data_IF_000696419303
#
_entry.id   IF_000696419303
#
_cell.length_a   1.000
_cell.length_b   1.000
_cell.length_c   1.000
_cell.angle_alpha   90.00
_cell.angle_beta   90.00
_cell.angle_gamma   90.00
#
_symmetry.space_group_name_H-M   'P 1'
#
loop_
_entity.id
_entity.type
_entity.pdbx_description
1 polymer ?
#
# COMPACT_ATOMS: atom_id res chain seq x y z
N UNK A 1 17.78 -45.06 -28.96
CA UNK A 1 17.59 -44.13 -28.51
C UNK A 1 15.74 -43.46 -28.93
N UNK A 2 15.04 -43.85 -28.53
CA UNK A 2 13.39 -43.40 -29.07
C UNK A 2 13.94 -41.97 -29.98
N UNK A 3 13.39 -41.69 -31.15
CA UNK A 3 13.58 -40.52 -31.95
C UNK A 3 12.14 -39.51 -31.10
N UNK A 4 11.58 -39.88 -30.28
CA UNK A 4 10.37 -39.23 -29.85
C UNK A 4 11.04 -38.69 -28.52
N UNK A 5 11.25 -39.42 -27.45
CA UNK A 5 12.02 -39.14 -26.89
C UNK A 5 12.77 -37.60 -26.71
N UNK A 6 13.74 -37.46 -27.58
CA UNK A 6 14.62 -36.93 -27.85
C UNK A 6 13.74 -35.25 -28.53
N UNK A 7 12.83 -35.89 -28.95
CA UNK A 7 11.61 -34.50 -30.36
C UNK A 7 10.91 -33.78 -28.51
N UNK A 8 10.82 -34.41 -27.54
CA UNK A 8 10.04 -33.87 -26.23
C UNK A 8 11.17 -33.57 -25.72
N UNK A 9 12.32 -33.91 -25.55
CA UNK A 9 13.17 -33.25 -24.56
C UNK A 9 13.73 -31.62 -25.73
N UNK A 10 13.78 -31.41 -26.71
CA UNK A 10 13.70 -30.45 -27.43
C UNK A 10 12.73 -29.13 -27.25
N UNK A 11 11.43 -29.77 -27.70
CA UNK A 11 10.65 -28.82 -27.51
C UNK A 11 10.16 -28.72 -26.01
N UNK A 12 10.51 -29.28 -25.33
CA UNK A 12 10.17 -28.82 -23.23
C UNK A 12 11.75 -27.96 -22.86
N UNK A 13 12.55 -27.97 -23.51
CA UNK A 13 13.80 -27.15 -23.64
C UNK A 13 13.50 -25.71 -24.25
N UNK A 14 13.21 -25.79 -25.82
CA UNK A 14 12.50 -24.53 -26.51
C UNK A 14 11.25 -24.09 -25.37
N UNK A 15 10.64 -24.45 -25.42
CA UNK A 15 9.48 -23.70 -24.09
C UNK A 15 9.82 -23.25 -22.82
N UNK A 16 11.18 -24.42 -22.38
CA UNK A 16 11.64 -23.35 -20.86
C UNK A 16 12.06 -22.57 -21.04
N UNK A 17 13.14 -22.39 -22.13
CA UNK A 17 13.83 -21.24 -22.73
C UNK A 17 13.38 -20.31 -23.29
N UNK A 18 12.02 -20.20 -23.66
CA UNK A 18 11.01 -19.26 -24.35
C UNK A 18 10.71 -18.18 -23.03
N UNK A 19 9.76 -19.29 -22.14
CA UNK A 19 9.29 -18.43 -21.33
C UNK A 19 10.18 -18.09 -19.80
N UNK A 20 11.23 -18.31 -20.03
CA UNK A 20 12.14 -18.07 -19.11
C UNK A 20 13.13 -16.38 -19.94
N UNK A 21 13.03 -16.48 -21.17
CA UNK A 21 13.57 -15.25 -22.01
C UNK A 21 12.21 -14.38 -21.72
N UNK A 22 11.17 -14.55 -21.91
CA UNK A 22 9.99 -13.65 -21.90
C UNK A 22 9.77 -13.36 -20.15
N UNK A 23 10.19 -14.21 -19.29
CA UNK A 23 10.05 -13.48 -18.06
C UNK A 23 11.44 -12.61 -17.59
N UNK A 24 12.47 -12.77 -18.81
CA UNK A 24 13.79 -12.19 -17.70
C UNK A 24 13.18 -10.59 -18.86
N UNK A 25 12.93 -10.65 -20.17
CA UNK A 25 12.97 -9.81 -20.98
C UNK A 25 11.54 -8.62 -20.29
N UNK A 26 10.44 -9.69 -19.79
CA UNK A 26 9.60 -8.45 -18.88
C UNK A 26 10.35 -7.90 -17.77
N UNK A 27 10.56 -8.63 -17.25
CA UNK A 27 11.56 -8.41 -15.82
C UNK A 27 12.57 -6.75 -16.26
N UNK A 28 13.20 -7.32 -17.53
CA UNK A 28 14.59 -6.02 -17.53
C UNK A 28 13.60 -5.34 -18.55
N UNK A 29 12.34 -4.52 -19.19
CA UNK A 29 11.90 -3.93 -19.87
C UNK A 29 10.79 -3.20 -18.94
N UNK A 30 10.64 -3.91 -17.57
CA UNK A 30 9.68 -3.63 -16.53
C UNK A 30 9.60 -2.14 -16.20
N UNK A 31 10.71 -1.75 -15.54
CA UNK A 31 11.22 -0.45 -15.11
C UNK A 31 11.03 1.07 -16.27
N UNK A 32 10.73 0.87 -17.57
CA UNK A 32 10.83 1.51 -19.07
C UNK A 32 9.71 1.51 -19.11
N UNK A 33 8.37 0.40 -19.09
CA UNK A 33 6.98 -0.07 -19.23
C UNK A 33 6.07 0.60 -18.27
N UNK A 34 6.55 0.47 -17.28
CA UNK A 34 5.07 0.76 -15.66
C UNK A 34 4.67 1.83 -16.10
N UNK A 35 5.34 2.99 -16.56
CA UNK A 35 4.55 3.76 -17.02
C UNK A 35 3.12 3.66 -18.06
N UNK A 36 3.66 3.12 -18.51
CA UNK A 36 2.52 2.33 -19.99
C UNK A 36 1.24 1.87 -19.47
N UNK A 37 2.21 0.85 -18.27
CA UNK A 37 1.42 -0.29 -17.59
C UNK A 37 -0.18 0.63 -16.99
N UNK A 38 0.39 1.82 -16.08
CA UNK A 38 -0.17 2.45 -15.31
C UNK A 38 -1.21 3.11 -16.21
N UNK A 39 -0.73 3.91 -17.61
CA UNK A 39 -1.47 4.19 -18.42
C UNK A 39 -2.82 3.77 -19.31
N UNK A 40 -2.08 2.58 -19.46
CA UNK A 40 -3.42 1.17 -19.90
C UNK A 40 -4.71 0.94 -18.92
N UNK A 41 -4.10 1.31 -17.54
CA UNK A 41 -5.29 0.87 -16.65
C UNK A 41 -6.30 2.10 -16.26
N UNK A 42 -5.21 3.21 -16.41
CA UNK A 42 -6.14 4.86 -16.21
C UNK A 42 -7.03 4.76 -17.42
N UNK A 43 -6.51 4.66 -18.89
CA UNK A 43 -7.11 5.00 -19.63
C UNK A 43 -8.57 3.41 -20.01
N UNK A 44 -8.14 1.96 -19.56
CA UNK A 44 -9.57 1.40 -19.43
C UNK A 44 -10.37 2.00 -18.27
N UNK A 45 -10.50 2.41 -17.25
CA UNK A 45 -11.09 3.22 -16.57
C UNK A 45 -11.89 4.68 -16.92
N UNK A 46 -10.66 5.30 -17.72
CA UNK A 46 -11.85 6.64 -18.50
C UNK A 46 -12.61 6.29 -19.56
N UNK A 47 -11.78 5.20 -20.63
CA UNK A 47 -12.65 5.51 -21.72
C UNK A 47 -14.09 4.95 -21.66
N UNK A 48 -14.81 3.97 -21.04
CA UNK A 48 -16.20 4.17 -20.84
C UNK A 48 -16.66 5.93 -20.00
N UNK A 49 -16.20 6.26 -19.38
CA UNK A 49 -16.62 7.98 -19.14
C UNK A 49 -16.41 8.78 -20.29
N UNK A 50 -15.32 8.77 -21.24
CA UNK A 50 -15.67 9.11 -22.22
C UNK A 50 -16.28 8.76 -23.32
N UNK A 51 -16.65 7.67 -23.78
CA UNK A 51 -17.83 6.80 -24.70
C UNK A 51 -18.86 7.84 -24.44
N UNK A 52 -19.51 7.25 -23.12
CA UNK A 52 -20.54 8.43 -22.62
C UNK A 52 -20.28 9.67 -23.01
N UNK A 53 -19.20 10.33 -22.45
CA UNK A 53 -19.39 11.93 -22.90
C UNK A 53 -19.56 12.20 -24.82
N UNK A 54 -18.57 11.08 -25.17
CA UNK A 54 -18.47 11.41 -26.77
C UNK A 54 -20.15 11.18 -27.64
N UNK A 55 -21.01 10.05 -27.23
CA UNK A 55 -22.23 10.66 -26.97
C UNK A 55 -23.50 11.20 -26.71
N UNK A 56 -22.90 12.15 -25.36
CA UNK A 56 -23.96 13.50 -24.94
C UNK A 56 -23.57 14.51 -25.62
N UNK A 57 -22.01 14.84 -25.80
CA UNK A 57 -21.86 16.38 -26.08
C UNK A 57 -21.48 16.36 -27.40
N UNK A 58 -21.40 15.61 -28.16
CA UNK A 58 -21.26 15.97 -29.64
C UNK A 58 -19.75 16.54 -30.39
N UNK A 59 -18.93 16.47 -28.51
CA UNK A 59 -17.64 17.41 -29.22
C UNK A 59 -16.30 15.93 -29.66
N UNK A 60 -15.89 16.45 -29.95
CA UNK A 60 -14.78 15.42 -30.93
C UNK A 60 -14.19 14.57 -29.40
N UNK A 61 -14.07 13.83 -29.93
CA UNK A 61 -13.44 12.54 -28.85
C UNK A 61 -11.79 13.50 -27.85
N UNK A 62 -10.82 13.94 -28.61
CA UNK A 62 -9.83 14.53 -28.13
C UNK A 62 -10.31 15.31 -26.74
N UNK A 63 -11.23 16.39 -27.31
CA UNK A 63 -11.80 17.00 -25.98
C UNK A 63 -12.32 16.57 -24.58
N UNK A 64 -13.41 15.42 -25.36
CA UNK A 64 -13.83 14.67 -24.02
C UNK A 64 -12.48 13.76 -23.36
N UNK A 65 -11.52 12.96 -23.95
CA UNK A 65 -10.65 12.82 -22.88
C UNK A 65 -9.87 13.86 -22.28
N UNK A 66 -9.57 15.22 -22.86
CA UNK A 66 -8.86 16.23 -22.29
C UNK A 66 -9.39 16.31 -20.90
N UNK A 67 -11.13 16.80 -21.01
CA UNK A 67 -11.78 16.87 -20.63
C UNK A 67 -12.06 16.23 -19.15
N UNK A 68 -11.81 15.04 -19.04
CA UNK A 68 -12.13 13.83 -18.21
C UNK A 68 -10.39 13.94 -17.44
N UNK A 69 -9.72 13.63 -18.20
CA UNK A 69 -8.38 13.82 -17.89
C UNK A 69 -8.07 15.12 -16.87
N UNK A 70 -8.25 16.29 -17.84
CA UNK A 70 -8.19 17.56 -16.65
C UNK A 70 -9.56 17.13 -15.21
N UNK A 71 -10.41 17.25 -15.43
CA UNK A 71 -11.52 17.01 -14.17
C UNK A 71 -10.49 15.94 -12.90
N UNK A 72 -10.19 14.75 -13.47
CA UNK A 72 -9.20 14.00 -12.68
C UNK A 72 -8.20 14.56 -12.32
N UNK A 73 -7.32 15.63 -12.75
CA UNK A 73 -6.36 15.90 -12.63
C UNK A 73 -6.22 16.99 -11.22
N UNK A 74 -7.27 17.84 -11.94
CA UNK A 74 -8.05 18.53 -10.75
C UNK A 74 -8.54 18.11 -9.52
N UNK A 75 -9.44 16.94 -9.51
CA UNK A 75 -9.87 16.53 -8.21
C UNK A 75 -8.62 15.86 -7.53
N UNK A 76 -7.86 15.15 -8.20
CA UNK A 76 -6.28 14.56 -7.23
C UNK A 76 -5.58 15.90 -6.88
N UNK A 77 -5.53 16.88 -7.45
CA UNK A 77 -4.77 18.06 -7.22
C UNK A 77 -5.49 18.64 -5.77
N UNK A 78 -6.57 18.78 -6.14
CA UNK A 78 -7.38 19.52 -4.82
C UNK A 78 -7.49 18.23 -3.62
N UNK A 79 -7.57 16.87 -3.97
CA UNK A 79 -7.35 16.33 -2.55
C UNK A 79 -5.88 16.39 -2.04
N UNK A 80 -5.18 16.25 -3.07
CA UNK A 80 -3.31 16.35 -2.68
C UNK A 80 -3.09 17.72 -2.21
N UNK A 81 -3.49 18.87 -2.38
CA UNK A 81 -3.60 20.18 -1.38
C UNK A 81 -3.88 20.08 -0.26
N UNK A 82 -5.30 19.87 0.01
CA UNK A 82 -5.82 19.40 1.15
C UNK A 82 -4.89 18.44 2.39
N UNK A 83 -4.54 17.45 1.85
CA UNK A 83 -3.70 16.38 2.15
C UNK A 83 -2.39 16.72 2.39
N UNK A 84 -1.60 17.61 2.07
CA UNK A 84 -0.49 18.27 2.08
C UNK A 84 -0.40 19.36 3.27
N UNK A 85 -1.78 20.32 2.98
CA UNK A 85 -2.44 21.46 3.70
C UNK A 85 -1.91 20.53 5.37
N UNK A 86 -2.93 19.50 5.82
CA UNK A 86 -3.11 18.69 6.74
C UNK A 86 -1.77 17.65 7.55
N UNK A 87 -1.15 17.72 6.64
CA UNK A 87 0.26 17.53 6.67
C UNK A 87 1.42 18.47 7.40
N UNK A 88 1.63 19.90 6.45
CA UNK A 88 2.07 21.01 6.99
C UNK A 88 1.30 21.32 8.40
N UNK A 89 0.08 21.69 8.19
CA UNK A 89 -0.12 22.12 10.07
C UNK A 89 -0.15 21.30 10.49
N UNK A 90 -0.34 19.93 10.67
CA UNK A 90 -0.05 18.72 11.64
C UNK A 90 1.16 18.98 12.07
N UNK A 91 2.44 18.68 11.32
CA UNK A 91 3.91 18.82 11.43
C UNK A 91 4.19 20.04 11.63
N UNK A 92 3.70 21.75 11.62
CA UNK A 92 3.91 22.86 12.77
C UNK A 92 3.15 22.64 13.54
N UNK A 93 1.78 21.81 13.81
CA UNK A 93 1.59 21.61 15.35
C UNK A 93 2.04 20.65 16.42
N UNK A 94 2.75 20.09 15.50
CA UNK A 94 3.70 18.44 16.34
C UNK A 94 5.07 19.18 16.91
N UNK A 95 6.13 20.46 15.49
CA UNK A 95 7.11 21.18 16.34
C UNK A 95 6.84 22.00 16.87
N UNK A 96 5.53 23.00 17.09
CA UNK A 96 5.53 23.84 17.96
C UNK A 96 5.07 22.95 19.43
N UNK A 97 4.26 22.17 19.86
CA UNK A 97 3.38 21.34 20.67
C UNK A 97 4.48 20.50 21.22
N UNK A 98 5.16 19.73 20.59
CA UNK A 98 5.87 18.27 20.93
C UNK A 98 7.54 18.54 21.30
N UNK A 99 8.13 20.01 21.74
CA UNK A 99 9.40 20.12 22.08
C UNK A 99 8.94 20.63 23.70
N UNK A 100 7.90 21.46 24.27
CA UNK A 100 7.34 21.47 25.58
C UNK A 100 7.17 20.11 26.55
N UNK A 101 6.41 19.36 25.70
CA UNK A 101 6.17 18.62 26.13
C UNK A 101 6.81 17.04 26.45
N UNK A 102 8.37 17.04 25.74
CA UNK A 102 9.59 16.56 25.40
C UNK A 102 10.05 16.57 26.59
N UNK A 103 10.22 18.01 26.84
CA UNK A 103 10.93 19.00 28.26
C UNK A 103 9.88 18.48 29.64
N UNK A 104 8.67 18.49 29.58
CA UNK A 104 7.89 18.12 30.40
C UNK A 104 8.02 16.02 30.62
N UNK A 105 8.48 15.66 29.58
CA UNK A 105 8.41 13.92 29.90
C UNK A 105 9.93 14.00 30.26
N UNK A 106 11.01 14.69 29.98
CA UNK A 106 12.49 14.36 30.59
C UNK A 106 12.39 14.84 31.89
N UNK A 107 11.77 16.02 32.36
CA UNK A 107 11.51 16.36 33.38
C UNK A 107 11.04 15.31 34.29
N UNK A 108 9.82 14.70 34.22
CA UNK A 108 8.93 13.04 34.98
C UNK A 108 9.73 12.25 34.66
N UNK A 109 10.50 11.99 33.61
CA UNK A 109 12.04 10.91 34.07
C UNK A 109 13.07 11.40 34.94
N UNK A 110 13.33 12.02 35.17
CA UNK A 110 14.52 13.05 35.98
C UNK A 110 13.95 13.19 37.46
N UNK A 111 12.26 13.35 37.53
CA UNK A 111 11.84 13.13 38.94
C UNK A 111 11.44 12.07 38.73
N UNK A 112 11.02 10.48 38.22
CA UNK A 112 11.14 9.56 38.35
C UNK A 112 12.19 9.13 39.04
N UNK A 113 12.81 8.73 38.50
CA UNK A 113 14.64 8.83 38.59
C UNK A 113 15.34 9.16 39.87
N UNK A 114 15.25 10.84 40.38
CA UNK A 114 15.65 11.24 41.46
C UNK A 114 14.44 10.85 42.96
N UNK A 115 13.26 10.84 42.49
CA UNK A 115 12.44 10.57 43.43
C UNK A 115 12.17 8.32 44.33
N UNK A 116 12.41 8.24 42.84
CA UNK A 116 11.72 6.53 42.95
C UNK A 116 13.17 5.72 42.83
N UNK A 117 14.19 5.75 42.02
CA UNK A 117 15.18 5.39 41.21
C UNK A 117 16.61 5.73 41.99
N UNK A 118 16.88 6.74 42.15
CA UNK A 118 17.57 7.57 43.53
C UNK A 118 17.80 6.64 44.95
N UNK A 119 16.93 6.80 45.84
CA UNK A 119 16.47 6.40 47.13
C UNK A 119 16.70 4.75 46.57
N UNK A 120 16.15 4.06 45.98
CA UNK A 120 16.41 2.79 45.75
C UNK A 120 17.91 2.58 45.48
N UNK A 121 18.78 3.27 44.61
CA UNK A 121 20.34 2.82 44.39
C UNK A 121 20.66 3.55 45.98
N UNK A 122 20.30 4.86 46.48
CA UNK A 122 21.07 5.04 47.70
C UNK A 122 20.94 3.53 48.66
N UNK A 123 20.17 3.13 49.00
CA UNK A 123 19.09 2.14 49.43
C UNK A 123 19.78 0.73 49.44
N UNK A 124 19.90 0.71 47.70
CA UNK A 124 20.70 -0.76 47.30
C UNK A 124 22.46 -0.57 47.88
N UNK A 125 22.57 0.59 47.77
CA UNK A 125 24.17 1.03 47.93
C UNK A 125 24.75 0.66 49.39
N UNK A 126 23.77 1.13 50.14
CA UNK A 126 23.91 0.91 51.59
C UNK A 126 23.80 -0.57 51.77
N UNK A 127 22.83 -1.11 50.98
CA UNK A 127 23.12 -3.33 51.22
C UNK A 127 24.44 -3.55 50.37
N UNK A 128 25.21 -2.51 49.60
CA UNK A 128 26.59 -2.85 49.29
C UNK A 128 27.53 -1.90 49.61
N UNK A 129 27.59 -1.75 51.22
CA UNK A 129 28.84 -0.72 51.43
C UNK A 129 29.77 -1.90 52.08
N UNK A 130 29.91 -3.19 51.69
CA UNK A 130 30.86 -4.42 51.70
C UNK A 130 31.33 -4.83 50.72
N UNK A 131 30.93 -3.79 49.45
CA UNK A 131 31.91 -4.26 48.16
C UNK A 131 32.34 -3.02 48.16
N UNK A 132 33.76 -3.61 47.16
CA UNK A 132 35.31 -2.99 47.36
C UNK A 132 34.56 -1.53 45.85
N UNK A 133 35.14 -0.57 46.06
CA UNK A 133 35.16 0.84 45.41
C UNK A 133 34.85 0.74 44.13
N UNK A 134 35.78 -0.10 43.53
CA UNK A 134 35.66 -0.46 41.97
C UNK A 134 34.35 -0.91 41.31
N UNK A 135 33.72 -1.42 42.20
CA UNK A 135 32.31 -1.76 41.63
C UNK A 135 30.99 -0.95 41.84
N UNK A 136 31.54 -0.03 42.90
CA UNK A 136 30.57 1.32 42.80
C UNK A 136 30.45 2.22 42.08
N UNK A 137 32.04 2.37 41.36
CA UNK A 137 32.66 3.00 40.18
C UNK A 137 31.39 2.79 38.89
N UNK A 138 32.14 1.41 38.95
CA UNK A 138 31.12 0.73 38.02
C UNK A 138 29.82 0.60 37.54
N UNK A 139 28.86 0.55 38.82
CA UNK A 139 27.38 1.09 38.30
C UNK A 139 26.68 1.86 37.81
N UNK A 140 27.76 3.42 39.05
CA UNK A 140 27.86 5.09 38.09
C UNK A 140 27.86 5.15 36.68
N UNK A 141 29.29 4.47 36.52
CA UNK A 141 29.61 4.59 34.82
C UNK A 141 28.61 3.83 33.85
N UNK A 142 27.33 2.50 34.00
CA UNK A 142 26.77 1.88 33.84
C UNK A 142 25.30 2.81 33.67
N UNK A 143 25.07 3.52 34.59
CA UNK A 143 23.62 5.03 34.69
C UNK A 143 24.28 5.47 33.71
N UNK A 144 25.41 6.02 33.75
CA UNK A 144 25.45 7.26 33.09
C UNK A 144 25.66 7.15 31.36
N UNK A 145 26.53 5.66 31.21
CA UNK A 145 26.11 5.63 29.81
C UNK A 145 24.39 4.62 29.67
N UNK A 146 24.02 4.65 30.03
CA UNK A 146 22.49 4.41 29.61
C UNK A 146 21.94 5.80 29.46
N UNK A 147 22.28 6.54 30.09
CA UNK A 147 22.01 8.08 29.85
C UNK A 147 22.12 8.87 28.61
N UNK A 148 23.53 8.88 28.37
CA UNK A 148 24.39 8.95 26.75
C UNK A 148 23.80 8.18 25.81
N UNK A 149 23.78 6.85 26.23
CA UNK A 149 22.97 5.96 25.19
C UNK A 149 21.49 6.70 24.80
N UNK A 150 21.05 6.99 25.98
CA UNK A 150 19.21 6.89 25.62
C UNK A 150 18.88 8.80 24.70
N UNK A 151 19.86 9.62 24.91
CA UNK A 151 20.36 10.65 24.42
C UNK A 151 20.82 10.79 22.89
N UNK A 152 21.76 9.63 22.98
CA UNK A 152 22.76 9.19 21.68
C UNK A 152 21.67 8.75 20.63
N UNK A 153 20.62 8.09 21.19
CA UNK A 153 19.26 7.18 20.35
C UNK A 153 18.90 8.24 19.79
N UNK A 154 18.43 9.40 21.36
CA UNK A 154 17.23 10.41 20.75
C UNK A 154 18.18 11.31 19.42
N UNK A 155 19.33 11.30 19.30
CA UNK A 155 19.57 12.06 18.56
C UNK A 155 19.70 11.26 17.10
N UNK A 156 19.77 10.26 17.40
CA UNK A 156 19.99 9.82 15.94
C UNK A 156 18.21 9.04 14.97
N UNK A 157 17.53 9.12 15.97
CA UNK A 157 16.06 9.41 15.61
C UNK A 157 15.50 10.95 15.02
N UNK A 158 16.00 11.47 15.53
CA UNK A 158 16.10 12.69 15.06
C UNK A 158 16.86 13.29 13.75
N UNK A 159 17.80 12.55 13.05
CA UNK A 159 18.85 12.75 12.18
C UNK A 159 17.91 11.65 11.23
N UNK A 160 17.64 10.89 11.64
CA UNK A 160 16.62 9.86 10.60
C UNK A 160 15.02 10.30 10.37
N UNK A 161 14.21 11.69 11.26
CA UNK A 161 13.41 12.21 10.68
C UNK A 161 13.86 13.25 9.47
N UNK A 162 14.89 13.65 10.02
CA UNK A 162 15.11 14.84 9.27
C UNK A 162 15.47 14.60 7.99
N UNK A 163 16.64 13.14 7.67
CA UNK A 163 16.74 12.73 6.51
C UNK A 163 15.78 12.43 5.50
N UNK A 164 14.81 11.90 6.27
CA UNK A 164 13.51 11.85 5.51
C UNK A 164 12.58 12.61 4.39
N UNK A 165 13.30 14.27 4.54
CA UNK A 165 12.40 15.31 3.80
C UNK A 165 13.37 15.47 2.78
N UNK A 166 14.65 15.47 2.63
CA UNK A 166 15.63 15.52 1.72
C UNK A 166 15.21 13.83 0.73
N UNK A 167 14.99 13.06 0.79
CA UNK A 167 14.90 11.67 0.44
C UNK A 167 13.21 11.92 -0.25
N UNK A 168 12.63 12.58 0.64
CA UNK A 168 11.16 12.89 -0.65
C UNK A 168 11.39 13.65 -1.23
N UNK A 169 12.01 14.60 -1.00
CA UNK A 169 11.98 15.52 -2.18
C UNK A 169 13.00 15.13 -3.56
N UNK A 170 14.12 14.18 -3.45
CA UNK A 170 14.89 13.14 -4.29
C UNK A 170 14.02 12.82 -4.86
N UNK A 171 12.82 12.26 -4.50
CA UNK A 171 12.06 11.11 -5.17
C UNK A 171 11.23 11.92 -6.36
N UNK A 172 11.01 12.94 -6.07
CA UNK A 172 9.73 14.23 -7.38
C UNK A 172 10.40 14.06 -8.66
N UNK A 173 11.66 14.03 -8.80
CA UNK A 173 11.63 14.07 -10.72
C UNK A 173 11.42 12.79 -11.38
N UNK A 174 11.83 11.71 -10.76
CA UNK A 174 11.30 10.47 -11.06
C UNK A 174 10.00 10.34 -11.30
N UNK A 175 8.87 10.81 -9.53
CA UNK A 175 7.75 10.68 -9.91
C UNK A 175 7.26 11.26 -11.34
N UNK A 176 7.80 12.40 -11.08
CA UNK A 176 7.14 13.42 -12.20
C UNK A 176 6.75 13.04 -13.22
N UNK A 177 8.40 12.68 -13.74
CA UNK A 177 8.67 11.91 -15.21
C UNK A 177 7.54 10.82 -15.44
N UNK A 178 7.32 10.03 -14.86
CA UNK A 178 6.20 8.84 -14.43
C UNK A 178 5.33 9.05 -14.19
N UNK A 179 4.75 10.56 -13.74
CA UNK A 179 3.62 10.89 -13.96
C UNK A 179 3.00 11.24 -15.37
N UNK A 180 4.01 12.48 -15.61
CA UNK A 180 3.96 12.94 -17.14
C UNK A 180 3.76 11.71 -18.36
N UNK A 181 4.18 10.94 -18.34
CA UNK A 181 4.53 9.95 -19.56
C UNK A 181 3.43 8.85 -19.24
N UNK A 182 2.68 8.65 -17.82
CA UNK A 182 1.64 7.88 -17.81
C UNK A 182 0.26 8.16 -18.55
N UNK A 183 0.23 9.67 -17.41
CA UNK A 183 -0.41 10.70 -18.75
C UNK A 183 -0.82 10.67 -19.70
N UNK A 184 0.53 10.91 -20.63
CA UNK A 184 0.71 11.78 -22.35
C UNK A 184 0.35 9.92 -22.44
N UNK A 185 0.07 8.81 -22.31
CA UNK A 185 0.16 7.44 -22.71
C UNK A 185 -1.36 7.41 -22.40
N UNK A 186 -1.85 7.85 -21.34
CA UNK A 186 -3.40 7.57 -21.39
C UNK A 186 -4.23 8.51 -21.99
N UNK A 187 -3.66 9.66 -22.03
CA UNK A 187 -4.58 10.40 -23.20
C UNK A 187 -4.67 9.82 -24.60
N UNK A 188 -3.09 9.75 -25.09
CA UNK A 188 -3.23 8.74 -26.46
C UNK A 188 -4.06 7.51 -26.64
N UNK A 189 -3.87 6.56 -25.44
CA UNK A 189 -4.17 5.37 -25.69
C UNK A 189 -5.72 5.42 -25.35
N UNK A 190 -6.84 5.89 -24.59
CA UNK A 190 -7.80 6.70 -24.88
C UNK A 190 -8.29 7.11 -25.66
N UNK A 191 -7.60 8.50 -26.78
CA UNK A 191 -8.07 8.76 -27.66
C UNK A 191 -8.03 7.93 -28.75
N UNK A 192 -7.29 6.86 -29.04
CA UNK A 192 -6.74 6.16 -30.09
C UNK A 192 -7.64 4.72 -29.77
N UNK A 193 -8.10 4.58 -28.24
CA UNK A 193 -8.96 3.32 -28.19
C UNK A 193 -8.89 2.28 -29.06
N UNK A 194 -10.05 2.74 -29.61
CA UNK A 194 -11.19 1.85 -31.17
C UNK A 194 -9.54 1.54 -31.71
N UNK A 195 -8.76 2.33 -32.12
CA UNK A 195 -7.72 2.05 -33.13
C UNK A 195 -6.68 1.05 -32.79
N UNK A 196 -6.59 1.13 -31.84
CA UNK A 196 -5.47 0.52 -30.92
C UNK A 196 -6.05 -1.39 -30.77
N UNK A 197 -7.56 -1.28 -30.28
CA UNK A 197 -8.23 -2.34 -29.74
C UNK A 197 -8.24 -3.21 -31.67
N UNK A 198 -8.57 -2.56 -32.78
CA UNK A 198 -8.34 -3.09 -33.53
C UNK A 198 -7.33 -3.39 -34.51
N UNK A 199 -6.21 -2.72 -34.13
CA UNK A 199 -4.52 -3.32 -34.36
C UNK A 199 -4.32 -4.54 -33.20
N UNK A 200 -4.89 -4.60 -31.80
CA UNK A 200 -4.26 -5.37 -31.26
C UNK A 200 -4.87 -6.98 -31.97
N UNK A 201 -6.62 -6.85 -32.26
CA UNK A 201 -7.45 -7.86 -32.93
C UNK A 201 -6.37 -8.56 -34.26
N UNK A 202 -5.74 -7.37 -34.90
CA UNK A 202 -5.13 -7.60 -36.35
C UNK A 202 -3.62 -9.06 -36.16
N UNK A 203 -3.17 -8.31 -34.96
CA UNK A 203 -1.73 -9.00 -34.36
C UNK A 203 -1.96 -10.34 -33.75
N UNK A 204 -2.92 -10.34 -32.78
CA UNK A 204 -3.02 -11.86 -31.72
C UNK A 204 -3.67 -12.78 -32.59
N UNK A 205 -3.69 -13.82 -32.37
CA UNK A 205 -4.09 -15.09 -32.96
C UNK A 205 -5.45 -15.66 -32.86
N UNK A 206 -6.25 -16.07 -33.63
CA UNK A 206 -7.60 -16.04 -33.64
C UNK A 206 -7.85 -16.97 -31.69
N UNK A 207 -7.13 -17.86 -31.38
CA UNK A 207 -7.31 -18.50 -29.86
C UNK A 207 -7.44 -17.26 -29.03
N UNK A 208 -6.35 -16.60 -29.00
CA UNK A 208 -6.37 -15.25 -28.01
C UNK A 208 -7.10 -14.39 -28.01
N UNK A 209 -8.06 -13.75 -29.32
CA UNK A 209 -8.64 -13.43 -29.66
C UNK A 209 -10.38 -13.99 -28.74
N UNK A 210 -10.11 -15.12 -28.95
CA UNK A 210 -11.50 -15.55 -28.68
C UNK A 210 -11.80 -15.72 -27.17
N UNK A 211 -10.63 -16.09 -26.54
CA UNK A 211 -10.31 -16.16 -24.55
C UNK A 211 -10.51 -14.71 -24.23
N UNK A 212 -9.86 -13.73 -25.24
CA UNK A 212 -9.63 -12.29 -24.53
C UNK A 212 -11.37 -11.44 -23.87
N UNK A 213 -12.26 -12.01 -24.95
CA UNK A 213 -13.50 -11.80 -23.72
C UNK A 213 -13.76 -12.27 -22.55
N UNK A 214 -13.87 -14.06 -22.60
CA UNK A 214 -13.31 -14.67 -21.33
C UNK A 214 -12.52 -14.12 -20.40
N UNK A 215 -11.55 -13.59 -20.46
CA UNK A 215 -10.75 -13.05 -19.59
C UNK A 215 -10.90 -11.66 -19.47
N UNK A 216 -11.15 -10.85 -19.95
CA UNK A 216 -11.92 -9.55 -19.61
C UNK A 216 -13.16 -9.52 -18.70
N UNK A 217 -13.88 -10.57 -18.94
CA UNK A 217 -15.24 -10.76 -18.39
C UNK A 217 -14.57 -11.21 -16.94
N UNK A 218 -13.61 -11.89 -16.66
CA UNK A 218 -13.37 -12.64 -15.19
C UNK A 218 -12.54 -11.67 -14.31
N UNK A 219 -11.69 -10.61 -15.57
CA UNK A 219 -10.80 -9.54 -15.22
C UNK A 219 -11.85 -8.82 -14.11
N UNK A 220 -13.13 -8.14 -15.13
CA UNK A 220 -14.26 -7.24 -14.50
C UNK A 220 -14.98 -7.52 -13.07
N UNK A 221 -15.45 -8.69 -13.22
CA UNK A 221 -15.85 -9.78 -12.28
C UNK A 221 -15.06 -9.47 -10.85
N UNK A 222 -13.60 -9.90 -11.32
CA UNK A 222 -12.61 -9.48 -9.58
C UNK A 222 -12.50 -8.19 -9.37
N UNK A 223 -12.56 -7.11 -10.27
CA UNK A 223 -12.38 -5.63 -10.08
C UNK A 223 -13.73 -5.38 -9.30
N UNK A 224 -14.65 -5.49 -9.82
CA UNK A 224 -15.68 -5.33 -9.00
C UNK A 224 -16.44 -6.14 -7.71
N UNK A 225 -15.78 -7.19 -7.72
CA UNK A 225 -15.35 -7.74 -6.62
C UNK A 225 -15.03 -7.28 -5.64
N UNK A 226 -13.69 -6.58 -5.87
CA UNK A 226 -12.66 -5.95 -4.80
C UNK A 226 -13.19 -5.05 -4.54
N UNK A 227 -13.89 -4.01 -5.55
CA UNK A 227 -13.90 -2.41 -4.85
C UNK A 227 -15.64 -2.80 -4.12
N UNK A 228 -16.54 -3.61 -4.14
CA UNK A 228 -17.61 -4.31 -3.20
C UNK A 228 -17.15 -4.60 -1.95
N UNK A 229 -15.83 -5.40 -2.17
CA UNK A 229 -15.31 -6.05 -0.66
C UNK A 229 -14.47 -5.10 0.11
N UNK A 230 -13.89 -4.16 -0.62
CA UNK A 230 -13.39 -2.81 0.36
C UNK A 230 -14.66 -1.52 0.81
N UNK A 231 -15.71 -1.56 0.14
CA UNK A 231 -16.61 -0.42 0.35
C UNK A 231 -17.05 -0.94 1.66
N UNK A 232 -17.58 -2.54 1.66
CA UNK A 232 -18.02 -3.33 2.97
C UNK A 232 -17.06 -3.33 3.88
N UNK A 233 -15.92 -3.11 3.80
CA UNK A 233 -14.58 -3.15 4.55
C UNK A 233 -14.79 -1.72 5.73
N UNK A 234 -14.64 -1.35 4.97
CA UNK A 234 -14.44 0.55 5.00
C UNK A 234 -16.26 1.15 5.77
N UNK A 235 -16.96 0.67 4.83
CA UNK A 235 -18.53 1.00 5.46
C UNK A 235 -18.40 0.52 7.29
N UNK A 236 -18.03 -1.02 7.55
CA UNK A 236 -18.00 -1.80 8.65
C UNK A 236 -16.96 -0.73 9.29
N UNK A 237 -15.50 -0.41 9.37
CA UNK A 237 -14.77 -0.08 9.73
C UNK A 237 -15.25 1.52 10.24
N UNK A 238 -15.88 1.96 9.72
CA UNK A 238 -16.55 3.72 9.74
C UNK A 238 -17.49 3.56 11.11
N UNK A 239 -18.28 2.10 11.09
CA UNK A 239 -19.40 1.78 11.76
C UNK A 239 -18.79 1.60 13.27
N UNK A 240 -17.94 1.14 13.40
CA UNK A 240 -17.17 0.69 14.63
C UNK A 240 -16.13 1.78 15.28
N UNK A 241 -15.78 2.79 14.29
CA UNK A 241 -15.56 3.71 14.32
C UNK A 241 -16.33 4.74 15.63
N UNK A 242 -16.97 5.13 14.45
CA UNK A 242 -18.48 6.00 15.35
C UNK A 242 -18.42 5.49 16.39
N UNK A 243 -19.17 4.54 16.26
CA UNK A 243 -19.75 3.55 17.97
C UNK A 243 -18.63 4.07 18.79
N UNK A 244 -17.75 3.66 18.81
CA UNK A 244 -16.52 3.69 19.46
C UNK A 244 -16.13 5.12 20.35
N UNK A 245 -16.35 6.25 19.04
CA UNK A 245 -15.60 7.40 19.21
C UNK A 245 -16.69 8.05 20.11
N UNK A 246 -17.92 7.81 19.66
CA UNK A 246 -19.38 8.38 20.33
C UNK A 246 -19.08 8.09 22.20
N UNK A 247 -19.25 6.26 22.14
CA UNK A 247 -18.59 5.88 23.85
C UNK A 247 -17.69 6.67 24.69
N UNK A 248 -16.62 6.58 23.83
CA UNK A 248 -15.78 7.77 24.28
C UNK A 248 -15.65 9.10 24.67
N UNK A 249 -17.01 9.73 24.04
CA UNK A 249 -17.41 11.28 24.13
C UNK A 249 -16.68 11.99 23.11
N UNK A 250 -15.79 11.70 22.19
CA UNK A 250 -14.74 12.41 21.13
C UNK A 250 -15.84 13.42 20.63
N UNK A 251 -15.74 14.52 20.23
CA UNK A 251 -16.46 15.39 19.78
C UNK A 251 -16.48 14.99 18.11
N UNK A 252 -17.30 15.51 17.68
CA UNK A 252 -17.48 15.02 15.99
C UNK A 252 -16.79 13.63 15.32
N UNK A 253 -17.02 12.70 16.08
CA UNK A 253 -17.08 11.36 16.03
C UNK A 253 -17.50 11.10 14.88
N UNK A 254 -18.56 11.40 14.42
CA UNK A 254 -19.15 11.14 12.60
C UNK A 254 -17.68 11.23 11.76
N UNK A 255 -17.63 12.83 11.89
CA UNK A 255 -16.94 13.74 10.57
C UNK A 255 -15.52 12.69 10.45
N UNK A 256 -14.84 12.19 12.01
CA UNK A 256 -13.26 11.49 12.23
C UNK A 256 -13.75 10.07 11.75
N UNK A 257 -15.13 9.44 12.41
CA UNK A 257 -14.95 8.17 11.42
C UNK A 257 -14.58 8.07 10.21
N UNK A 258 -15.52 9.07 9.81
CA UNK A 258 -15.93 9.64 8.46
C UNK A 258 -14.32 9.62 7.30
N UNK A 259 -13.81 10.40 7.76
CA UNK A 259 -12.07 10.43 7.64
C UNK A 259 -11.31 9.03 7.58
N UNK A 260 -11.59 8.33 8.64
CA UNK A 260 -10.68 7.27 9.00
C UNK A 260 -11.06 5.95 8.12
N UNK A 261 -12.51 6.35 7.77
CA UNK A 261 -12.92 5.29 6.74
C UNK A 261 -12.60 5.39 5.38
N UNK A 262 -12.11 6.76 4.48
CA UNK A 262 -11.37 7.41 3.56
C UNK A 262 -10.21 6.81 3.57
N UNK A 263 -9.42 7.09 4.65
CA UNK A 263 -7.78 6.42 4.93
C UNK A 263 -7.46 5.31 4.75
N UNK A 264 -9.07 4.70 5.57
CA UNK A 264 -8.84 2.97 5.47
C UNK A 264 -8.98 2.28 4.55
N UNK A 265 -9.56 3.31 3.08
CA UNK A 265 -9.83 2.39 1.47
C UNK A 265 -8.25 2.47 1.36
N UNK A 266 -7.24 3.15 1.42
CA UNK A 266 -5.92 3.36 0.72
C UNK A 266 -4.96 1.33 2.00
N UNK A 267 -4.79 0.91 1.03
CA UNK A 267 -4.16 -0.43 1.27
C UNK A 267 -2.80 0.00 1.76
N UNK A 268 -2.42 -0.89 3.42
CA UNK A 268 -1.27 -0.58 3.89
C UNK A 268 -0.96 0.48 5.32
N UNK A 269 -1.79 1.76 4.69
CA UNK A 269 -1.92 2.66 5.68
C UNK A 269 -2.76 2.22 6.60
N UNK A 270 -4.44 2.08 6.41
CA UNK A 270 -5.14 1.78 6.52
C UNK A 270 -5.72 2.73 7.91
N UNK A 271 -6.71 2.33 9.01
CA UNK A 271 -7.20 3.22 9.87
C UNK A 271 -5.69 3.64 10.94
N UNK A 272 -5.02 2.57 11.00
CA UNK A 272 -3.91 2.68 11.82
C UNK A 272 -2.97 4.20 11.22
N UNK A 273 -2.95 4.39 10.24
CA UNK A 273 -1.72 5.57 10.04
C UNK A 273 -2.27 7.10 10.75
N UNK A 274 -4.12 6.87 11.52
CA UNK A 274 -4.83 7.75 11.93
C UNK A 274 -4.74 7.32 13.50
N UNK A 275 -5.23 6.57 14.42
CA UNK A 275 -5.24 5.68 15.11
C UNK A 275 -4.06 6.17 15.95
N UNK A 276 -2.88 5.69 15.42
CA UNK A 276 -0.86 5.55 15.50
C UNK A 276 -0.38 7.11 16.18
N UNK A 277 -0.47 7.63 15.50
CA UNK A 277 -0.32 9.42 15.60
C UNK A 277 -0.80 10.22 17.16
N UNK A 278 -2.18 9.30 16.69
CA UNK A 278 -3.12 9.84 17.78
C UNK A 278 -3.04 9.85 19.08
N UNK A 279 -3.13 8.03 19.29
CA UNK A 279 -2.60 7.64 20.37
C UNK A 279 -1.36 8.38 20.95
N UNK A 280 -0.38 8.45 20.34
CA UNK A 280 0.92 8.88 20.76
C UNK A 280 0.54 10.35 21.25
N UNK A 281 0.29 10.98 20.33
CA UNK A 281 -0.05 12.38 20.46
C UNK A 281 -0.94 12.32 22.32
N UNK A 282 -1.68 12.10 22.51
CA UNK A 282 -2.35 11.64 23.65
C UNK A 282 -1.82 11.20 24.95
N UNK A 283 -0.71 10.44 24.73
CA UNK A 283 0.09 9.47 25.78
C UNK A 283 1.13 10.88 26.06
N UNK A 284 1.55 11.68 24.97
CA UNK A 284 2.77 12.39 25.22
C UNK A 284 1.95 13.72 26.17
N UNK A 285 0.87 14.02 25.83
CA UNK A 285 0.02 15.15 26.10
C UNK A 285 -0.42 14.68 28.23
N UNK A 286 -0.08 13.70 28.26
CA UNK A 286 -0.75 12.92 29.78
C UNK A 286 -2.12 12.68 29.53
N UNK A 287 -3.17 12.67 28.46
CA UNK A 287 -4.33 12.33 28.24
C UNK A 287 -4.26 10.51 28.45
N UNK A 288 -3.94 10.14 29.21
CA UNK A 288 -3.57 8.44 29.57
C UNK A 288 -5.02 7.88 28.76
N UNK A 289 -6.31 8.30 29.81
CA UNK A 289 -7.56 7.37 30.04
C UNK A 289 -7.92 7.34 28.21
N UNK A 290 -7.98 8.90 27.61
CA UNK A 290 -8.29 8.85 26.48
C UNK A 290 -7.46 7.90 25.62
N UNK A 291 -5.98 8.19 25.73
CA UNK A 291 -4.96 7.57 24.52
C UNK A 291 -5.34 5.67 25.22
N UNK A 292 -5.82 5.11 25.93
CA UNK A 292 -5.97 3.75 26.31
C UNK A 292 -7.28 3.84 25.38
N UNK A 293 -8.37 4.75 25.81
CA UNK A 293 -9.76 4.10 25.33
C UNK A 293 -9.74 4.17 23.53
N UNK A 294 -9.03 5.08 23.18
CA UNK A 294 -8.66 5.05 21.29
C UNK A 294 -7.73 4.03 21.22
N UNK A 295 -6.58 3.61 21.64
CA UNK A 295 -6.11 2.06 22.17
C UNK A 295 -6.59 0.95 21.93
N UNK A 296 -7.84 0.72 22.50
CA UNK A 296 -8.79 -0.30 22.62
C UNK A 296 -9.62 -0.35 21.31
N UNK A 297 -10.16 0.98 21.00
CA UNK A 297 -10.86 0.65 19.72
C UNK A 297 -9.62 0.73 18.57
N UNK A 298 -8.71 1.01 18.73
CA UNK A 298 -7.79 0.57 17.28
C UNK A 298 -7.92 -0.29 17.22
N UNK A 299 -7.45 -1.22 18.40
CA UNK A 299 -7.11 -2.68 18.69
C UNK A 299 -8.01 -3.49 18.14
N UNK A 300 -9.39 -3.25 18.39
CA UNK A 300 -11.09 -3.60 17.96
C UNK A 300 -10.97 -3.67 16.59
N UNK A 301 -10.80 -2.56 16.26
CA UNK A 301 -10.24 -2.11 14.10
C UNK A 301 -9.48 -3.22 13.66
N UNK A 302 -8.41 -2.87 14.12
CA UNK A 302 -7.39 -4.01 13.92
C UNK A 302 -7.26 -5.48 13.61
N UNK A 303 -8.43 -6.03 15.23
CA UNK A 303 -8.86 -7.52 14.62
C UNK A 303 -10.15 -7.89 13.98
N UNK A 304 -10.98 -6.94 13.71
CA UNK A 304 -12.26 -6.66 13.03
C UNK A 304 -11.44 -6.80 11.97
N UNK A 305 -10.79 -6.06 11.27
CA UNK A 305 -10.05 -5.82 9.85
C UNK A 305 -9.22 -7.38 9.36
N UNK A 306 -8.79 -8.00 10.43
CA UNK A 306 -7.72 -9.32 10.34
C UNK A 306 -8.59 -10.15 10.06
N UNK A 307 -9.93 -9.89 10.96
CA UNK A 307 -10.83 -11.45 11.12
C UNK A 307 -11.62 -11.55 9.80
N UNK A 308 -12.11 -10.42 8.77
CA UNK A 308 -13.35 -9.76 8.51
C UNK A 308 -12.74 -9.42 6.87
N UNK A 309 -11.78 -8.80 6.66
CA UNK A 309 -10.77 -8.93 4.91
C UNK A 309 -10.84 -10.04 4.37
N UNK A 310 -10.12 -11.01 4.38
CA UNK A 310 -9.84 -12.55 4.13
C UNK A 310 -11.40 -13.36 3.63
N UNK A 311 -12.55 -12.93 4.33
CA UNK A 311 -14.02 -13.73 4.03
C UNK A 311 -14.30 -13.18 3.35
N UNK A 312 -14.47 -11.43 3.60
CA UNK A 312 -15.21 -10.92 2.23
C UNK A 312 -14.24 -11.12 0.87
N UNK A 313 -12.84 -11.11 0.80
CA UNK A 313 -12.43 -11.01 -0.70
C UNK A 313 -12.63 -12.25 -1.13
N UNK A 314 -12.78 -13.18 -0.37
CA UNK A 314 -12.55 -14.59 -1.02
C UNK A 314 -13.87 -14.84 -1.71
N UNK A 315 -14.94 -14.08 -1.06
CA UNK A 315 -16.30 -14.16 -0.81
C UNK A 315 -16.54 -13.92 -2.29
N UNK A 316 -16.03 -12.25 -2.59
CA UNK A 316 -16.30 -11.52 -3.62
C UNK A 316 -15.40 -11.33 -4.92
N UNK A 317 -13.98 -12.12 -4.62
CA UNK A 317 -13.33 -12.29 -5.91
C UNK A 317 -13.40 -13.45 -6.43
N UNK A 318 -13.76 -14.70 -5.32
CA UNK A 318 -13.62 -16.22 -6.03
C UNK A 318 -12.32 -16.76 -5.41
N UNK A 319 -11.50 -16.00 -5.35
CA UNK A 319 -10.30 -16.61 -5.21
C UNK A 319 -9.68 -17.12 -4.01
N UNK A 320 -8.67 -18.07 -3.86
CA UNK A 320 -8.03 -18.49 -2.69
C UNK A 320 -7.84 -17.51 -1.87
N UNK A 321 -7.79 -17.11 0.13
CA UNK A 321 -7.63 -15.91 0.63
C UNK A 321 -5.75 -16.13 0.60
N UNK A 322 -5.37 -17.18 0.62
CA UNK A 322 -4.06 -17.65 0.96
C UNK A 322 -3.13 -16.93 -0.65
N UNK A 323 -3.51 -17.27 -1.81
CA UNK A 323 -3.18 -16.84 -3.09
C UNK A 323 -3.11 -14.87 -3.13
N UNK A 324 -4.58 -14.84 -2.93
CA UNK A 324 -4.84 -13.59 -2.46
C UNK A 324 -3.60 -12.36 -1.72
N UNK A 325 -3.28 -13.01 -0.37
CA UNK A 325 -3.00 -12.34 -0.03
C UNK A 325 -0.37 -12.64 -0.54
N UNK A 326 -0.70 -13.64 -1.13
CA UNK A 326 0.82 -13.64 -1.27
C UNK A 326 0.86 -13.11 -2.75
N UNK A 327 -0.34 -12.42 -3.72
CA UNK A 327 -0.20 -12.14 -4.96
C UNK A 327 -0.37 -10.24 -4.33
N UNK A 328 -0.76 -10.01 -3.18
CA UNK A 328 -0.60 -8.89 -2.47
C UNK A 328 0.86 -8.35 -1.74
N UNK A 329 1.42 -9.32 -1.30
CA UNK A 329 2.94 -9.41 -0.72
C UNK A 329 3.63 -9.18 -1.61
N UNK A 330 3.67 -10.19 -2.40
CA UNK A 330 4.51 -10.61 -3.53
C UNK A 330 4.53 -8.92 -4.98
N UNK A 331 3.52 -8.76 -4.95
CA UNK A 331 2.94 -7.04 -5.56
C UNK A 331 3.46 -6.22 -5.26
N UNK A 332 3.54 -5.92 -3.68
CA UNK A 332 4.20 -4.79 -3.08
C UNK A 332 5.83 -4.83 -2.75
N UNK A 333 6.19 -6.18 -2.90
CA UNK A 333 7.44 -6.35 -2.71
C UNK A 333 8.43 -5.50 -4.46
N UNK A 334 7.60 -6.30 -5.39
CA UNK A 334 8.04 -5.50 -6.67
C UNK A 334 7.67 -4.30 -7.04
N UNK A 335 6.50 -4.03 -6.96
CA UNK A 335 6.41 -2.77 -7.71
C UNK A 335 5.73 -1.84 -6.71
N UNK A 336 6.12 -1.55 -5.22
CA UNK A 336 5.72 -1.00 -4.23
C UNK A 336 4.00 -1.03 -4.13
N UNK A 337 3.80 0.58 -3.95
CA UNK A 337 2.31 0.48 -3.49
C UNK A 337 1.40 0.24 -4.22
N UNK A 338 1.75 0.37 -5.99
CA UNK A 338 1.01 0.08 -7.30
C UNK A 338 0.91 -1.05 -7.39
N UNK A 339 1.80 -2.35 -6.48
CA UNK A 339 2.19 -3.49 -6.64
C UNK A 339 0.58 -4.15 -5.61
N UNK A 340 0.18 -3.37 -4.65
CA UNK A 340 -1.15 -4.22 -4.00
C UNK A 340 -2.38 -4.14 -5.25
N UNK A 341 -2.39 -3.46 -5.77
CA UNK A 341 -3.21 -3.24 -6.77
C UNK A 341 -3.14 -4.43 -7.92
N UNK A 342 -1.97 -4.03 -8.19
CA UNK A 342 -1.37 -5.36 -9.49
C UNK A 342 -1.13 -6.50 -9.37
N UNK A 343 -0.82 -6.76 -7.92
CA UNK A 343 -1.10 -8.22 -7.72
C UNK A 343 -1.76 -8.81 -7.54
N UNK A 344 -3.41 -9.10 -7.14
CA UNK A 344 -4.53 -9.69 -7.40
C UNK A 344 -4.86 -9.45 -9.00
N UNK A 345 -4.50 -8.40 -9.59
CA UNK A 345 -5.33 -8.66 -11.07
C UNK A 345 -3.99 -9.55 -11.78
N UNK A 346 -2.89 -9.69 -11.73
CA UNK A 346 -2.24 -10.44 -12.25
C UNK A 346 -2.54 -11.93 -11.67
N UNK A 347 -2.95 -11.68 -10.61
CA UNK A 347 -3.27 -13.99 -9.97
C UNK A 347 -4.09 -13.71 -10.78
N UNK A 348 -5.75 -12.81 -10.57
CA UNK A 348 -6.55 -13.36 -11.36
C UNK A 348 -6.43 -13.84 -13.00
N UNK A 349 -5.61 -12.99 -13.36
CA UNK A 349 -5.09 -12.93 -14.82
C UNK A 349 -4.59 -14.63 -15.04
N UNK A 350 -3.70 -14.81 -14.46
CA UNK A 350 -2.93 -16.63 -14.11
C UNK A 350 -3.44 -17.64 -13.87
N UNK A 351 -4.54 -17.22 -13.22
CA UNK A 351 -5.88 -18.06 -12.62
C UNK A 351 -7.01 -18.30 -14.03
N UNK A 352 -7.03 -17.04 -14.83
CA UNK A 352 -7.32 -17.18 -16.38
C UNK A 352 -6.87 -18.15 -17.18
N UNK A 353 -6.21 -17.90 -17.38
CA UNK A 353 -5.25 -18.55 -18.12
C UNK A 353 -5.00 -20.09 -17.59
N UNK A 354 -4.62 -20.38 -16.44
CA UNK A 354 -5.09 -21.51 -15.83
C UNK A 354 -6.56 -22.45 -16.51
N UNK A 355 -7.36 -21.46 -15.98
CA UNK A 355 -8.85 -22.13 -16.33
C UNK A 355 -9.09 -22.06 -17.75
N UNK A 356 -8.83 -21.49 -18.37
CA UNK A 356 -8.92 -21.71 -20.14
C UNK A 356 -8.46 -22.97 -20.83
N UNK A 357 -7.38 -23.36 -19.86
CA UNK A 357 -6.76 -24.42 -20.33
C UNK A 357 -5.35 -24.14 -21.36
N UNK A 358 -4.96 -23.09 -21.28
CA UNK A 358 -3.88 -22.36 -22.27
C UNK A 358 -2.58 -23.52 -21.55
N UNK A 359 -2.10 -23.87 -20.41
CA UNK A 359 -1.76 -24.82 -19.53
C UNK A 359 -1.30 -26.03 -20.86
N UNK A 360 -2.81 -26.37 -20.91
CA UNK A 360 -3.39 -28.01 -21.04
C UNK A 360 -2.62 -27.92 -22.54
N UNK A 361 -2.60 -27.02 -23.44
CA UNK A 361 -2.65 -26.60 -24.95
C UNK A 361 -0.67 -26.92 -24.66
N UNK A 362 -0.27 -25.80 -24.30
CA UNK A 362 1.12 -25.75 -24.17
C UNK A 362 1.78 -27.43 -23.97
N UNK A 363 1.28 -27.95 -22.67
CA UNK A 363 1.48 -30.03 -22.63
C UNK A 363 1.13 -30.24 -23.80
N UNK A 364 -0.32 -30.59 -24.16
CA UNK A 364 -0.16 -31.36 -25.96
C UNK A 364 0.35 -30.58 -26.69
N UNK A 365 0.94 -29.68 -26.91
CA UNK A 365 2.04 -29.25 -28.01
C UNK A 365 3.34 -30.12 -27.57
N UNK A 366 4.02 -29.95 -26.30
CA UNK A 366 5.09 -31.14 -25.83
C UNK A 366 4.83 -32.37 -26.14
N UNK A 367 3.63 -32.79 -26.09
CA UNK A 367 3.29 -34.18 -25.68
C UNK A 367 3.06 -35.07 -27.29
N UNK A 368 1.89 -34.26 -28.20
CA UNK A 368 1.93 -35.08 -29.21
C UNK A 368 2.74 -35.09 -29.80
N UNK A 369 3.20 -36.59 -30.26
CA UNK A 369 3.66 -37.24 -31.71
C UNK A 369 3.19 -36.69 -32.86
N UNK A 370 3.26 -36.28 -34.08
CA UNK A 370 3.14 -36.10 -35.16
C UNK A 370 2.97 -37.41 -35.62
N UNK A 371 2.49 -38.37 -35.87
CA UNK A 371 2.60 -39.22 -36.32
C UNK A 371 2.73 -39.38 -38.17
#
# INVERSE_FOLDING_TARGET
>A
MNQSYITIFFRTLFVISMTAGSIAAAYYSFPLTYPFLIALILSSVIHPVVDYLDKVTGFPRTINVLGVLAFFLLAAFGVLTILVAEIVTGTAYLAKTLPPHISTFISYCEKLFTTHIQPLYNELTLLFQELETNQQASIVTHIQTLGDSAAKNAGLLLSHILEMIPRFFALLPNTAAVLIFSLLATFFMTKDWHKLKAMLVLILPDRVTANSKAISSELKKAMTGFIKAQAVLVFITMVIVFIGLSLLKVEHAATIAFLIGLVDLLPYLGAGSVFVPWILYLSITGQLPQAIGIGILYLVVLIQRQLTEPKILSKSIGIDPLATLIALFAGFKLFGFLGLIAGPAVLVIIQAFITTGALKEIWSYITVQQK
#
